data_IF_570430391316
#
_entry.id   IF_570430391316
#
_cell.length_a   1.000
_cell.length_b   1.000
_cell.length_c   1.000
_cell.angle_alpha   90.00
_cell.angle_beta   90.00
_cell.angle_gamma   90.00
#
_symmetry.space_group_name_H-M   'P 1'
#
loop_
_entity.id
_entity.type
_entity.pdbx_description
1 polymer ?
#
# COMPACT_ATOMS: atom_id res chain seq x y z
N UNK A 1 17.26 -4.64 -24.27
CA UNK A 1 17.18 -6.08 -23.73
C UNK A 1 16.13 -6.03 -23.09
N UNK A 2 14.88 -6.45 -23.82
CA UNK A 2 13.65 -6.22 -22.97
C UNK A 2 13.03 -7.81 -23.15
N UNK A 3 12.90 -8.75 -22.28
CA UNK A 3 12.24 -9.95 -21.85
C UNK A 3 13.25 -10.99 -20.95
N UNK A 4 13.46 -10.29 -19.82
CA UNK A 4 13.79 -11.23 -18.39
C UNK A 4 12.64 -11.69 -17.60
N UNK A 5 12.36 -13.23 -17.62
CA UNK A 5 11.05 -13.64 -16.53
C UNK A 5 11.58 -13.14 -15.14
N UNK A 6 10.38 -12.77 -14.40
CA UNK A 6 10.34 -12.93 -12.83
C UNK A 6 11.58 -14.10 -12.00
N UNK A 7 12.27 -13.46 -11.47
CA UNK A 7 13.33 -14.29 -10.92
C UNK A 7 14.13 -13.61 -10.28
N UNK A 8 15.61 -14.53 -10.21
CA UNK A 8 16.79 -14.32 -10.46
C UNK A 8 17.98 -14.67 -11.32
N UNK A 9 18.15 -13.22 -11.53
CA UNK A 9 18.94 -13.03 -12.52
C UNK A 9 20.33 -12.55 -12.28
N UNK A 10 21.54 -13.28 -13.23
CA UNK A 10 22.94 -12.85 -13.08
C UNK A 10 23.03 -11.74 -14.38
N UNK A 11 23.82 -10.61 -13.76
CA UNK A 11 24.36 -9.63 -15.10
C UNK A 11 25.44 -10.46 -15.25
N UNK A 12 25.93 -10.26 -15.91
CA UNK A 12 27.90 -10.58 -16.70
C UNK A 12 28.07 -9.19 -17.10
N UNK A 13 28.91 -8.66 -16.89
CA UNK A 13 29.66 -7.72 -17.70
C UNK A 13 31.36 -7.78 -17.67
N UNK A 14 31.54 -7.96 -18.81
CA UNK A 14 32.77 -7.95 -19.64
C UNK A 14 33.44 -7.08 -20.36
N UNK A 15 34.36 -6.67 -19.31
CA UNK A 15 35.45 -5.58 -19.93
C UNK A 15 35.89 -6.19 -21.48
N UNK A 16 36.23 -4.58 -22.56
CA UNK A 16 37.30 -5.20 -23.91
C UNK A 16 37.54 -5.06 -23.76
N UNK A 17 38.49 -4.44 -23.16
CA UNK A 17 39.96 -3.63 -23.18
C UNK A 17 41.22 -3.94 -22.11
N UNK A 18 42.30 -4.54 -22.67
CA UNK A 18 43.40 -4.93 -21.95
C UNK A 18 43.61 -3.84 -21.07
N UNK A 19 43.74 -4.70 -19.73
CA UNK A 19 44.29 -4.08 -18.48
C UNK A 19 44.72 -5.06 -17.66
N UNK A 20 45.94 -5.81 -17.65
CA UNK A 20 45.83 -7.03 -17.08
C UNK A 20 45.93 -7.30 -15.84
N UNK A 21 45.75 -6.48 -14.88
CA UNK A 21 45.44 -6.66 -13.34
C UNK A 21 43.89 -6.75 -12.39
N UNK A 22 43.02 -6.80 -13.38
CA UNK A 22 41.70 -7.16 -12.41
C UNK A 22 40.78 -7.40 -12.87
N UNK A 23 39.95 -8.74 -12.61
CA UNK A 23 39.25 -9.68 -13.47
C UNK A 23 38.38 -9.14 -13.95
N UNK A 24 38.43 -9.69 -15.04
CA UNK A 24 37.94 -9.03 -16.32
C UNK A 24 36.23 -9.19 -16.38
N UNK A 25 35.66 -9.58 -15.21
CA UNK A 25 34.06 -9.72 -15.19
C UNK A 25 33.98 -9.36 -14.15
N UNK A 26 32.29 -9.15 -14.27
CA UNK A 26 31.93 -8.41 -12.80
C UNK A 26 30.61 -8.61 -12.92
N UNK A 27 30.15 -9.96 -11.60
CA UNK A 27 28.81 -10.06 -11.86
C UNK A 27 28.25 -9.75 -11.33
N UNK A 28 26.81 -8.90 -11.08
CA UNK A 28 25.80 -8.86 -9.94
C UNK A 28 24.38 -9.61 -10.01
N UNK A 29 23.59 -9.97 -9.04
CA UNK A 29 22.60 -10.67 -9.23
C UNK A 29 21.54 -9.76 -8.80
N UNK A 30 20.49 -9.62 -9.56
CA UNK A 30 19.07 -9.16 -9.16
C UNK A 30 17.80 -9.93 -9.29
N UNK A 31 17.28 -9.38 -8.79
CA UNK A 31 15.41 -10.30 -8.29
C UNK A 31 14.70 -8.97 -9.41
N UNK A 32 13.92 -9.76 -10.52
CA UNK A 32 13.36 -8.61 -11.12
C UNK A 32 11.51 -9.59 -10.23
N UNK A 33 11.32 -8.85 -9.84
CA UNK A 33 9.98 -9.07 -9.20
C UNK A 33 8.35 -7.66 -9.63
N UNK A 34 7.43 -8.05 -8.80
CA UNK A 34 6.28 -7.55 -9.33
C UNK A 34 5.96 -6.19 -8.80
N UNK A 35 5.55 -5.30 -9.69
CA UNK A 35 5.47 -3.75 -9.71
C UNK A 35 6.81 -3.10 -8.62
N UNK A 36 7.95 -3.24 -9.56
CA UNK A 36 9.55 -2.62 -9.26
C UNK A 36 9.77 -2.63 -10.52
N UNK A 37 10.25 -1.06 -10.92
CA UNK A 37 11.38 -1.15 -11.51
C UNK A 37 12.93 -1.19 -11.18
N UNK A 38 13.70 -1.79 -12.01
CA UNK A 38 15.04 -2.11 -12.14
C UNK A 38 15.76 -1.14 -12.77
N UNK A 39 16.79 -0.45 -12.19
CA UNK A 39 18.01 0.43 -12.61
C UNK A 39 19.14 -0.46 -12.30
N UNK A 40 20.29 -0.27 -13.48
CA UNK A 40 20.98 -1.05 -13.24
C UNK A 40 22.19 0.29 -13.62
N UNK A 41 22.78 0.52 -13.25
CA UNK A 41 24.03 1.74 -12.94
C UNK A 41 25.58 1.21 -13.45
N UNK A 42 26.21 1.30 -14.16
CA UNK A 42 27.73 0.74 -14.51
C UNK A 42 28.53 1.89 -14.18
N UNK A 43 29.13 2.27 -12.89
CA UNK A 43 30.28 3.41 -12.53
C UNK A 43 31.41 3.64 -13.45
N UNK A 44 31.61 4.46 -13.75
CA UNK A 44 33.13 4.96 -14.35
C UNK A 44 34.33 3.94 -13.69
N UNK A 45 34.32 4.17 -12.30
CA UNK A 45 35.92 2.61 -11.80
C UNK A 45 34.95 1.13 -11.94
N UNK A 46 33.82 1.04 -12.14
CA UNK A 46 33.77 -0.37 -12.94
C UNK A 46 32.45 -1.30 -12.16
N UNK A 47 32.03 -0.29 -11.10
CA UNK A 47 31.13 -0.97 -9.57
C UNK A 47 29.93 -1.01 -10.60
N UNK A 48 29.24 -1.86 -10.16
CA UNK A 48 27.93 -2.00 -10.33
C UNK A 48 26.76 -0.98 -9.11
N UNK A 49 25.68 -0.17 -9.47
CA UNK A 49 24.60 -0.05 -8.39
C UNK A 49 23.64 -0.51 -9.17
N UNK A 50 23.11 -1.37 -8.14
CA UNK A 50 21.69 -1.62 -8.74
C UNK A 50 20.62 -0.75 -7.33
N UNK A 51 19.34 -0.35 -8.39
CA UNK A 51 18.15 0.55 -8.16
C UNK A 51 17.10 -0.35 -7.90
N UNK A 52 16.43 -0.77 -7.03
CA UNK A 52 14.90 -1.38 -7.10
C UNK A 52 14.46 -0.12 -6.57
N UNK A 53 12.99 0.22 -7.40
CA UNK A 53 12.00 1.17 -7.15
C UNK A 53 10.82 0.96 -7.34
N UNK A 54 9.61 0.96 -6.17
CA UNK A 54 8.54 0.27 -6.42
C UNK A 54 7.72 1.08 -7.72
N UNK A 55 7.10 0.69 -8.07
CA UNK A 55 6.40 1.75 -9.52
C UNK A 55 4.85 2.31 -9.07
N UNK A 56 5.34 3.17 -8.11
CA UNK A 56 3.96 4.11 -7.79
C UNK A 56 3.34 3.97 -8.80
N UNK A 57 2.08 3.62 -8.63
CA UNK A 57 0.55 3.36 -9.28
C UNK A 57 0.18 4.24 -9.44
N UNK A 58 -0.06 5.58 -10.95
CA UNK A 58 -0.36 6.18 -11.05
C UNK A 58 -2.36 5.81 -11.50
N UNK A 59 -2.91 7.14 -11.23
CA UNK A 59 -4.19 6.26 -11.07
C UNK A 59 -4.85 6.53 -12.42
N UNK A 60 -6.04 5.56 -12.10
CA UNK A 60 -7.04 5.65 -13.49
C UNK A 60 -6.54 5.85 -14.58
N UNK A 61 -5.98 4.85 -15.66
CA UNK A 61 -6.70 4.17 -16.71
C UNK A 61 -5.90 3.06 -16.98
N UNK A 62 -6.62 2.10 -16.02
CA UNK A 62 -6.76 0.80 -17.24
C UNK A 62 -6.31 0.25 -19.03
N UNK A 63 -5.02 0.99 -19.41
CA UNK A 63 -5.51 1.04 -21.30
C UNK A 63 -5.50 -0.46 -21.12
N UNK A 64 -6.03 -1.33 -21.96
CA UNK A 64 -6.69 -2.82 -22.65
C UNK A 64 -4.92 -2.85 -23.40
N UNK A 65 -4.82 -4.43 -23.31
CA UNK A 65 -3.01 -4.75 -23.70
C UNK A 65 -3.74 -3.98 -25.89
N UNK A 66 -2.29 -3.33 -26.05
CA UNK A 66 -2.37 -3.08 -27.48
C UNK A 66 -2.96 -4.47 -28.01
N UNK A 67 -3.26 -4.12 -29.16
CA UNK A 67 -3.45 -4.79 -30.49
C UNK A 67 -1.83 -6.09 -30.72
N UNK A 68 -1.06 -4.95 -30.91
CA UNK A 68 0.19 -5.68 -31.02
C UNK A 68 0.34 -7.03 -30.08
N UNK A 69 0.62 -6.62 -28.37
CA UNK A 69 0.81 -7.45 -27.79
C UNK A 69 0.03 -8.41 -27.18
N UNK A 70 -1.83 -8.16 -27.48
CA UNK A 70 -2.37 -8.91 -27.52
C UNK A 70 -2.64 -10.15 -28.93
N UNK A 71 -1.93 -9.45 -30.08
CA UNK A 71 -2.00 -10.75 -30.94
C UNK A 71 -0.73 -11.24 -30.81
N UNK A 72 0.08 -11.28 -29.96
CA UNK A 72 1.13 -12.29 -29.26
C UNK A 72 0.72 -13.27 -28.56
N UNK A 73 0.09 -12.65 -27.50
CA UNK A 73 -0.48 -13.78 -26.55
C UNK A 73 -1.67 -14.72 -27.07
N UNK A 74 -2.48 -13.96 -27.90
CA UNK A 74 -3.34 -15.10 -28.66
C UNK A 74 -2.60 -16.05 -29.80
N UNK A 75 -1.59 -15.99 -30.31
CA UNK A 75 -0.99 -16.83 -31.36
C UNK A 75 0.29 -17.69 -30.21
N UNK A 76 0.30 -17.27 -29.08
CA UNK A 76 0.90 -17.79 -28.00
C UNK A 76 0.12 -19.09 -27.29
N UNK A 77 -1.03 -18.62 -27.34
CA UNK A 77 -2.53 -19.57 -26.80
C UNK A 77 -2.75 -20.69 -27.87
N UNK A 78 -3.09 -20.21 -29.30
CA UNK A 78 -3.18 -20.82 -29.80
C UNK A 78 -2.15 -21.96 -30.54
N UNK A 79 -0.75 -21.27 -30.14
CA UNK A 79 0.39 -22.71 -30.26
C UNK A 79 0.25 -23.85 -29.13
N UNK A 80 -0.41 -23.84 -27.72
CA UNK A 80 -0.25 -24.79 -27.09
C UNK A 80 -1.05 -25.75 -27.81
N UNK A 81 -0.11 -27.15 -27.60
CA UNK A 81 -0.85 -28.24 -27.77
C UNK A 81 -1.86 -28.94 -27.07
N UNK A 82 -2.34 -28.83 -26.03
CA UNK A 82 -3.17 -29.17 -25.70
C UNK A 82 -3.89 -28.55 -24.74
N UNK A 83 -5.38 -28.45 -24.46
CA UNK A 83 -6.27 -27.29 -23.61
C UNK A 83 -6.02 -27.41 -22.24
N UNK A 84 -5.00 -27.80 -21.35
CA UNK A 84 -4.86 -27.66 -20.29
C UNK A 84 -3.64 -26.89 -20.14
N UNK A 85 -2.88 -26.73 -21.45
CA UNK A 85 -1.70 -25.82 -21.34
C UNK A 85 -2.49 -24.16 -22.14
N UNK A 86 -2.97 -24.52 -22.96
CA UNK A 86 -3.97 -23.13 -23.12
C UNK A 86 -4.62 -22.19 -21.82
N UNK A 87 -5.32 -23.16 -21.29
CA UNK A 87 -6.04 -22.70 -19.91
C UNK A 87 -5.20 -21.82 -19.09
N UNK A 88 -3.89 -22.82 -18.64
CA UNK A 88 -2.94 -21.92 -18.00
C UNK A 88 -2.02 -20.89 -18.61
N UNK A 89 -2.28 -20.37 -19.47
CA UNK A 89 -1.56 -19.39 -20.64
C UNK A 89 -2.51 -18.10 -20.21
N UNK A 90 -3.62 -18.58 -20.35
CA UNK A 90 -4.98 -17.11 -20.49
C UNK A 90 -4.93 -17.21 -18.97
N UNK A 91 -5.05 -18.23 -17.66
CA UNK A 91 -4.69 -17.90 -16.47
C UNK A 91 -3.72 -16.73 -16.16
N UNK A 92 -2.36 -17.57 -16.38
CA UNK A 92 -1.60 -16.50 -16.19
C UNK A 92 -0.97 -15.16 -16.59
N UNK A 93 -1.88 -14.91 -17.81
CA UNK A 93 -2.02 -13.79 -18.66
C UNK A 93 -2.92 -12.60 -17.87
N UNK A 94 -4.30 -13.28 -17.71
CA UNK A 94 -5.60 -12.59 -16.44
C UNK A 94 -5.12 -12.50 -15.55
N UNK A 95 -4.16 -12.73 -14.62
CA UNK A 95 -3.45 -12.92 -13.17
C UNK A 95 -2.09 -12.03 -13.33
N UNK A 96 -2.05 -11.75 -14.40
CA UNK A 96 -0.56 -10.64 -14.40
C UNK A 96 -1.40 -8.98 -14.60
N UNK A 97 -1.35 -8.28 -13.13
CA UNK A 97 -2.11 -7.23 -12.74
C UNK A 97 -1.33 -5.98 -14.06
N UNK A 98 -0.50 -6.37 -14.61
CA UNK A 98 -0.08 -4.74 -15.71
C UNK A 98 -0.87 -5.49 -16.98
N UNK A 99 -1.51 -6.52 -17.10
CA UNK A 99 -2.62 -6.80 -18.18
C UNK A 99 -3.93 -6.62 -17.65
N UNK A 100 -4.11 -5.73 -19.05
CA UNK A 100 -5.72 -5.28 -18.50
C UNK A 100 -6.38 -5.53 -20.32
N UNK A 101 -7.46 -5.92 -20.42
CA UNK A 101 -8.20 -6.70 -21.33
C UNK A 101 -9.56 -5.50 -21.82
N UNK A 102 -9.80 -5.84 -22.79
CA UNK A 102 -11.29 -5.08 -23.54
C UNK A 102 -11.91 -6.57 -23.32
N UNK A 103 -13.14 -6.63 -23.52
CA UNK A 103 -14.34 -7.98 -23.12
C UNK A 103 -14.17 -8.49 -24.73
N UNK A 104 -13.84 -8.01 -25.79
CA UNK A 104 -13.45 -8.12 -26.88
C UNK A 104 -12.02 -9.03 -27.36
N UNK A 105 -11.21 -8.84 -26.28
CA UNK A 105 -10.24 -9.43 -26.56
C UNK A 105 -10.01 -10.77 -25.40
N UNK A 106 -10.84 -11.02 -24.31
CA UNK A 106 -10.92 -11.86 -23.59
C UNK A 106 -12.00 -12.70 -24.15
N UNK A 107 -12.87 -12.07 -25.24
CA UNK A 107 -13.73 -13.04 -26.06
C UNK A 107 -12.71 -13.89 -27.03
N UNK A 108 -12.46 -13.48 -27.72
CA UNK A 108 -11.13 -13.97 -28.81
C UNK A 108 -10.41 -14.93 -27.65
N UNK A 109 -9.95 -14.87 -26.88
CA UNK A 109 -9.19 -15.67 -25.90
C UNK A 109 -9.65 -17.08 -25.45
N UNK A 110 -10.88 -16.81 -24.94
CA UNK A 110 -12.14 -17.83 -24.19
C UNK A 110 -12.30 -18.83 -25.46
N UNK A 111 -13.01 -18.49 -26.85
CA UNK A 111 -13.06 -18.81 -27.80
C UNK A 111 -12.29 -20.19 -28.20
N UNK A 112 -10.88 -19.89 -28.29
CA UNK A 112 -9.91 -20.90 -27.92
C UNK A 112 -9.82 -22.23 -26.96
N UNK A 113 -10.61 -21.99 -25.89
CA UNK A 113 -11.30 -22.92 -24.79
C UNK A 113 -11.89 -23.92 -25.43
N UNK A 114 -11.95 -25.15 -25.45
CA UNK A 114 -12.56 -26.10 -25.17
C UNK A 114 -13.24 -26.66 -23.33
N UNK A 115 -14.33 -26.26 -23.44
CA UNK A 115 -14.93 -26.78 -22.29
C UNK A 115 -15.88 -26.15 -21.35
N UNK A 116 -17.11 -25.80 -21.43
CA UNK A 116 -17.77 -24.65 -20.77
C UNK A 116 -17.30 -24.18 -19.36
N UNK A 117 -17.38 -25.04 -18.93
CA UNK A 117 -16.68 -25.18 -17.33
C UNK A 117 -15.46 -23.92 -17.27
N UNK A 118 -14.36 -24.26 -18.07
CA UNK A 118 -13.51 -23.73 -17.69
C UNK A 118 -13.09 -21.91 -18.78
N UNK A 119 -14.31 -21.86 -19.54
CA UNK A 119 -14.64 -20.68 -20.13
C UNK A 119 -15.50 -19.55 -19.14
N UNK A 120 -16.01 -19.79 -18.08
CA UNK A 120 -16.90 -19.70 -16.87
C UNK A 120 -15.91 -19.08 -16.36
N UNK A 121 -14.83 -20.10 -15.97
CA UNK A 121 -13.84 -20.09 -14.95
C UNK A 121 -12.69 -19.05 -15.49
N UNK A 122 -12.15 -18.75 -16.55
CA UNK A 122 -11.86 -18.01 -16.96
C UNK A 122 -12.65 -16.33 -17.05
N UNK A 123 -13.76 -16.53 -17.32
CA UNK A 123 -14.63 -15.56 -17.46
C UNK A 123 -14.39 -14.53 -16.05
N UNK A 124 -15.11 -15.25 -15.20
CA UNK A 124 -14.89 -14.85 -13.97
C UNK A 124 -13.61 -14.14 -13.60
N UNK A 125 -12.41 -15.15 -13.99
CA UNK A 125 -11.33 -14.26 -14.19
C UNK A 125 -10.45 -13.12 -14.23
N UNK A 126 -11.50 -12.85 -15.10
CA UNK A 126 -11.14 -11.96 -16.26
C UNK A 126 -11.86 -10.79 -15.83
N UNK A 127 -13.04 -10.66 -15.23
CA UNK A 127 -13.56 -9.53 -15.09
C UNK A 127 -12.81 -8.63 -14.16
N UNK A 128 -12.04 -8.84 -13.06
CA UNK A 128 -11.48 -7.56 -12.79
C UNK A 128 -10.15 -6.57 -13.61
N UNK A 129 -10.10 -7.42 -14.54
CA UNK A 129 -8.86 -6.70 -15.22
C UNK A 129 -9.28 -5.87 -16.75
N UNK A 130 -10.89 -6.38 -16.92
CA UNK A 130 -11.27 -5.87 -17.77
C UNK A 130 -11.69 -4.06 -17.88
N UNK A 131 -11.57 -3.28 -18.67
CA UNK A 131 -11.41 -1.88 -19.33
C UNK A 131 -12.72 -1.68 -19.25
N UNK A 132 -13.22 -2.42 -20.24
CA UNK A 132 -14.80 -2.12 -20.44
C UNK A 132 -15.90 -3.25 -20.07
N UNK A 133 -16.57 -3.29 -18.61
CA UNK A 133 -17.32 -3.64 -17.92
C UNK A 133 -18.56 -3.94 -18.18
N UNK A 134 -18.86 -3.00 -18.85
CA UNK A 134 -20.43 -2.73 -19.14
C UNK A 134 -20.90 -3.51 -20.44
N UNK A 135 -19.02 -3.89 -21.18
CA UNK A 135 -19.61 -5.07 -22.30
C UNK A 135 -20.06 -6.08 -21.95
N UNK A 136 -19.58 -6.85 -20.21
CA UNK A 136 -19.01 -8.31 -20.20
C UNK A 136 -19.76 -9.29 -20.41
N UNK A 137 -21.35 -8.78 -20.61
CA UNK A 137 -22.29 -9.70 -21.25
C UNK A 137 -22.20 -10.44 -22.46
N UNK A 138 -21.26 -9.36 -23.59
CA UNK A 138 -20.63 -10.49 -24.52
C UNK A 138 -20.39 -12.12 -24.80
N UNK A 139 -19.22 -11.91 -23.27
CA UNK A 139 -18.87 -13.24 -22.74
C UNK A 139 -19.89 -13.97 -22.73
N UNK A 140 -21.39 -13.71 -22.46
CA UNK A 140 -22.38 -14.84 -21.91
C UNK A 140 -22.61 -15.57 -23.57
N UNK A 141 -22.53 -14.95 -24.45
CA UNK A 141 -22.63 -15.67 -25.90
C UNK A 141 -21.70 -17.20 -25.99
N UNK A 142 -20.31 -16.95 -25.46
CA UNK A 142 -20.18 -18.09 -25.42
C UNK A 142 -19.88 -19.46 -24.55
N UNK A 143 -21.15 -19.42 -23.48
CA UNK A 143 -21.85 -20.34 -22.51
C UNK A 143 -23.01 -20.90 -23.27
N UNK A 144 -23.14 -21.78 -23.51
CA UNK A 144 -24.34 -22.60 -24.31
C UNK A 144 -25.08 -22.78 -23.22
N UNK A 145 -24.51 -23.66 -22.04
CA UNK A 145 -26.16 -23.76 -20.97
C UNK A 145 -26.67 -22.32 -20.36
N UNK A 146 -27.94 -22.52 -20.31
CA UNK A 146 -28.57 -21.31 -19.48
C UNK A 146 -27.92 -21.11 -17.82
N UNK A 147 -27.55 -22.63 -17.46
CA UNK A 147 -26.97 -22.54 -15.92
C UNK A 147 -25.67 -22.17 -15.54
N UNK A 148 -24.67 -22.00 -16.40
CA UNK A 148 -23.29 -21.12 -16.87
C UNK A 148 -23.75 -19.77 -17.07
N UNK A 149 -24.73 -19.17 -17.89
CA UNK A 149 -25.03 -17.85 -17.64
C UNK A 149 -25.52 -17.77 -16.93
N UNK A 150 -26.40 -17.76 -16.05
CA UNK A 150 -26.86 -17.00 -14.98
C UNK A 150 -25.62 -17.70 -13.97
N UNK A 151 -24.92 -18.23 -13.71
CA UNK A 151 -23.71 -18.64 -13.13
C UNK A 151 -22.59 -16.92 -13.47
N UNK A 152 -22.57 -16.37 -14.34
CA UNK A 152 -21.88 -15.62 -14.60
C UNK A 152 -22.36 -14.34 -14.22
N UNK A 153 -24.09 -13.82 -14.26
CA UNK A 153 -25.10 -12.78 -14.10
C UNK A 153 -25.08 -12.54 -12.71
N UNK A 154 -25.09 -13.91 -11.90
CA UNK A 154 -24.35 -13.67 -10.57
C UNK A 154 -24.12 -13.19 -10.12
N UNK A 155 -22.54 -13.97 -10.86
CA UNK A 155 -21.42 -13.37 -10.40
C UNK A 155 -20.76 -12.27 -10.63
N UNK A 156 -21.40 -11.49 -11.79
CA UNK A 156 -21.01 -10.41 -12.20
C UNK A 156 -22.12 -9.12 -11.71
N UNK A 157 -23.48 -9.57 -10.44
CA UNK A 157 -24.38 -8.84 -10.00
C UNK A 157 -24.19 -8.67 -8.87
N UNK A 158 -23.40 -9.56 -8.12
CA UNK A 158 -22.58 -10.04 -6.38
C UNK A 158 -21.38 -8.83 -6.90
N UNK A 159 -20.75 -8.98 -8.09
CA UNK A 159 -19.32 -7.86 -8.06
C UNK A 159 -19.93 -6.81 -8.12
N UNK A 160 -20.95 -6.31 -8.95
CA UNK A 160 -21.27 -4.69 -9.22
C UNK A 160 -21.88 -4.37 -7.52
N UNK A 161 -23.11 -5.13 -6.88
CA UNK A 161 -23.33 -4.67 -5.46
C UNK A 161 -21.89 -4.52 -4.46
N UNK A 162 -20.88 -4.91 -4.59
CA UNK A 162 -19.95 -5.06 -3.67
C UNK A 162 -18.86 -4.32 -4.07
N UNK A 163 -19.03 -2.77 -3.62
CA UNK A 163 -17.38 -2.26 -3.35
C UNK A 163 -17.02 -2.53 -2.67
N UNK A 164 -15.69 -3.95 -2.92
CA UNK A 164 -14.55 -4.45 -2.23
C UNK A 164 -15.07 -4.78 -1.03
N UNK A 165 -15.82 -4.91 -0.18
CA UNK A 165 -15.62 -6.30 0.67
C UNK A 165 -15.04 -7.50 1.04
N UNK A 166 -14.54 -7.77 2.00
CA UNK A 166 -13.48 -9.15 2.01
C UNK A 166 -14.48 -10.22 2.23
N UNK A 167 -15.32 -10.84 1.55
CA UNK A 167 -15.99 -11.78 1.51
C UNK A 167 -16.00 -13.07 1.10
N UNK A 168 -16.13 -14.25 2.49
CA UNK A 168 -15.58 -15.44 1.70
C UNK A 168 -16.28 -16.08 0.73
N UNK A 169 -15.38 -16.82 0.23
CA UNK A 169 -15.38 -17.78 -1.30
C UNK A 169 -16.50 -18.18 -0.70
N UNK A 170 -18.05 -18.40 -1.98
CA UNK A 170 -19.27 -19.09 -1.92
C UNK A 170 -18.89 -20.42 -1.59
N UNK A 171 -20.00 -21.18 -0.89
CA UNK A 171 -19.88 -22.50 -0.79
C UNK A 171 -19.64 -23.83 -2.69
N UNK A 172 -20.57 -23.25 -3.25
CA UNK A 172 -20.11 -23.19 -4.42
C UNK A 172 -18.67 -23.82 -5.09
N UNK A 173 -17.91 -22.53 -5.19
CA UNK A 173 -16.68 -22.10 -5.28
C UNK A 173 -15.82 -23.24 -4.53
N UNK A 174 -15.82 -23.19 -2.88
CA UNK A 174 -15.26 -23.35 -2.13
C UNK A 174 -15.16 -25.28 -2.41
N UNK A 175 -16.33 -25.88 -2.81
CA UNK A 175 -16.79 -27.00 -3.01
C UNK A 175 -15.59 -27.74 -3.87
N UNK A 176 -15.94 -26.35 -5.19
CA UNK A 176 -14.88 -26.60 -6.43
C UNK A 176 -13.85 -27.03 -6.10
N UNK A 177 -12.87 -25.77 -5.33
CA UNK A 177 -11.58 -25.92 -4.96
C UNK A 177 -11.37 -27.14 -4.29
N UNK A 178 -12.04 -27.35 -3.21
CA UNK A 178 -11.83 -28.49 -2.30
C UNK A 178 -12.02 -29.76 -3.09
N UNK A 179 -12.38 -30.50 -4.24
CA UNK A 179 -12.36 -31.33 -4.48
C UNK A 179 -11.50 -31.42 -5.02
N UNK A 180 -11.26 -30.71 -5.74
CA UNK A 180 -9.98 -30.54 -6.96
C UNK A 180 -8.81 -30.82 -6.67
N UNK A 181 -8.68 -30.18 -5.23
CA UNK A 181 -7.15 -30.42 -4.14
C UNK A 181 -7.15 -31.61 -3.81
N UNK A 182 -8.44 -31.87 -3.21
CA UNK A 182 -8.53 -33.46 -2.64
C UNK A 182 -7.68 -34.89 -3.80
N UNK A 183 -8.41 -34.57 -4.84
CA UNK A 183 -8.14 -35.61 -6.00
C UNK A 183 -6.85 -35.62 -6.23
N UNK A 184 -5.68 -34.99 -5.71
CA UNK A 184 -4.52 -34.34 -6.45
C UNK A 184 -3.77 -35.59 -5.31
N UNK A 185 -2.72 -36.42 -6.47
CA UNK A 185 -1.95 -37.28 -5.93
C UNK A 185 -0.75 -37.05 -6.70
N UNK A 186 0.46 -37.24 -5.80
CA UNK A 186 0.70 -37.36 -4.76
C UNK A 186 0.66 -36.66 -3.72
N UNK A 187 0.64 -36.43 -2.04
CA UNK A 187 0.35 -35.48 -1.05
C UNK A 187 1.06 -34.18 -0.99
N UNK A 188 2.45 -34.10 -1.86
CA UNK A 188 3.11 -32.75 -1.90
C UNK A 188 2.40 -32.19 -3.07
N UNK A 189 1.26 -32.61 -4.12
CA UNK A 189 0.43 -31.49 -5.02
C UNK A 189 -0.40 -30.97 -4.25
N UNK A 190 -1.20 -31.72 -3.56
CA UNK A 190 -1.90 -30.75 -2.35
C UNK A 190 -1.53 -30.26 -1.94
N UNK A 191 -0.45 -29.79 -0.96
CA UNK A 191 0.15 -28.98 -0.22
C UNK A 191 0.31 -27.84 -1.38
N UNK A 192 1.37 -27.88 -2.48
CA UNK A 192 1.18 -26.78 -3.42
C UNK A 192 -0.02 -26.49 -3.98
N UNK A 193 -1.42 -26.80 -3.52
CA UNK A 193 -2.11 -26.38 -4.44
C UNK A 193 -2.77 -25.66 -3.49
N UNK A 194 -3.11 -26.45 -2.04
CA UNK A 194 -3.51 -25.58 -0.70
C UNK A 194 -2.41 -24.34 -0.46
N UNK A 195 -1.75 -24.58 -0.61
CA UNK A 195 -0.36 -22.97 -0.59
C UNK A 195 -0.53 -22.09 -1.54
N UNK A 196 -1.06 -22.45 -2.68
CA UNK A 196 -1.36 -21.49 -3.77
C UNK A 196 -3.08 -20.97 -3.42
N UNK A 197 -3.73 -21.83 -2.98
CA UNK A 197 -5.47 -21.17 -2.67
C UNK A 197 -5.20 -20.29 -1.96
N UNK A 198 -4.59 -20.07 -0.92
CA UNK A 198 -4.23 -19.45 0.49
C UNK A 198 -3.42 -18.18 0.23
N UNK A 199 -2.34 -18.40 -0.67
CA UNK A 199 -1.46 -16.97 -1.76
C UNK A 199 -2.03 -16.51 -2.19
N UNK A 200 -3.10 -17.04 -2.30
CA UNK A 200 -4.04 -16.10 -3.74
C UNK A 200 -4.32 -14.73 -2.68
N UNK A 201 -4.53 -13.29 -3.41
CA UNK A 201 -5.02 -12.11 -2.45
C UNK A 201 -6.36 -12.17 -2.59
N UNK A 202 -6.95 -12.48 -3.70
CA UNK A 202 -8.35 -12.39 -4.11
C UNK A 202 -9.39 -13.41 -3.66
N UNK A 203 -8.32 -14.67 -2.85
CA UNK A 203 -9.28 -15.76 -2.11
C UNK A 203 -9.54 -15.47 -1.00
N UNK A 204 -10.82 -15.36 -0.25
CA UNK A 204 -10.94 -14.85 1.22
C UNK A 204 -12.05 -16.33 1.66
N UNK A 205 -11.59 -16.09 2.83
CA UNK A 205 -12.50 -17.78 3.26
C UNK A 205 -12.49 -17.66 4.50
N UNK A 206 -14.19 -18.34 5.22
CA UNK A 206 -14.27 -18.38 6.65
C UNK A 206 -13.73 -19.32 7.38
N UNK A 207 -13.47 -19.21 8.10
CA UNK A 207 -12.28 -20.14 8.84
C UNK A 207 -13.07 -21.37 9.10
N UNK A 208 -14.54 -21.66 9.01
CA UNK A 208 -14.93 -22.96 8.95
C UNK A 208 -14.05 -23.86 7.10
N UNK A 209 -14.19 -22.78 5.81
CA UNK A 209 -13.77 -23.36 4.62
C UNK A 209 -11.99 -23.27 4.72
N UNK A 210 -11.25 -22.38 5.62
CA UNK A 210 -9.58 -22.77 5.53
C UNK A 210 -9.82 -23.95 6.51
N UNK A 211 -10.21 -24.41 7.41
CA UNK A 211 -10.08 -25.66 8.17
C UNK A 211 -10.58 -27.23 7.44
N UNK A 212 -11.36 -26.75 6.88
CA UNK A 212 -11.55 -27.95 5.83
C UNK A 212 -10.77 -28.46 4.65
N UNK A 213 -9.77 -27.01 4.41
CA UNK A 213 -8.58 -27.26 3.84
C UNK A 213 -7.53 -27.52 4.20
N UNK A 214 -7.03 -27.39 5.48
CA UNK A 214 -5.87 -27.39 5.96
C UNK A 214 -5.98 -28.92 6.53
N UNK A 215 -7.03 -29.59 7.21
CA UNK A 215 -7.45 -30.84 7.02
C UNK A 215 -7.06 -32.20 6.23
N UNK A 216 -6.74 -31.98 4.73
CA UNK A 216 -6.49 -32.30 3.50
C UNK A 216 -5.19 -32.76 3.92
N UNK A 217 -4.24 -31.60 4.76
CA UNK A 217 -2.76 -31.74 4.83
C UNK A 217 -2.83 -33.25 5.85
N UNK A 218 -1.75 -34.12 6.29
CA UNK A 218 -1.70 -35.42 6.68
C UNK A 218 -0.42 -35.28 8.22
N UNK A 219 0.01 -34.10 7.39
CA UNK A 219 1.95 -33.39 8.58
C UNK A 219 0.77 -32.59 9.49
N UNK A 220 0.89 -32.44 10.95
CA UNK A 220 1.02 -31.44 11.65
C UNK A 220 2.01 -30.25 11.19
N UNK A 221 3.32 -30.40 10.97
CA UNK A 221 3.83 -29.18 9.99
C UNK A 221 3.41 -28.38 9.03
N UNK A 222 2.87 -29.02 8.54
CA UNK A 222 2.35 -28.73 6.84
C UNK A 222 0.85 -27.91 7.65
N UNK A 223 0.37 -28.73 8.60
CA UNK A 223 -1.35 -27.96 8.89
C UNK A 223 -0.90 -26.91 9.47
N UNK A 224 0.17 -26.60 10.37
CA UNK A 224 0.62 -25.24 11.24
C UNK A 224 1.35 -24.09 9.71
N UNK A 225 1.33 -24.73 9.21
CA UNK A 225 2.40 -23.53 8.15
C UNK A 225 1.09 -23.12 6.75
N UNK A 226 0.12 -24.13 7.03
CA UNK A 226 -0.72 -23.80 5.92
C UNK A 226 -1.94 -22.90 6.91
N UNK A 227 -2.27 -23.03 8.28
CA UNK A 227 -2.92 -22.25 9.32
C UNK A 227 -2.04 -21.01 9.14
N UNK A 228 -1.27 -20.33 9.49
CA UNK A 228 -0.21 -19.42 9.27
C UNK A 228 -0.26 -18.55 8.37
N UNK A 229 -0.53 -19.43 6.68
CA UNK A 229 -0.70 -18.79 5.97
C UNK A 229 -2.31 -18.24 5.43
N UNK A 230 -2.62 -18.91 5.91
CA UNK A 230 -4.54 -18.33 5.74
C UNK A 230 -5.14 -17.57 6.26
N UNK A 231 -4.57 -17.51 7.76
CA UNK A 231 -5.02 -16.07 8.77
C UNK A 231 -4.93 -14.92 7.77
N UNK A 232 -4.05 -14.32 7.37
CA UNK A 232 -4.35 -13.04 6.11
C UNK A 232 -5.51 -12.66 5.50
N UNK A 233 -6.24 -13.97 5.40
CA UNK A 233 -7.40 -13.56 4.02
C UNK A 233 -8.77 -14.65 4.61
N UNK A 234 -9.04 -14.76 6.20
CA UNK A 234 -9.94 -15.16 6.72
C UNK A 234 -11.15 -13.92 6.77
N UNK A 235 -12.09 -14.45 6.72
CA UNK A 235 -13.21 -13.03 6.68
C UNK A 235 -13.78 -13.14 8.63
N UNK A 236 -13.57 -13.73 9.20
CA UNK A 236 -14.48 -14.79 10.46
C UNK A 236 -13.33 -14.50 11.24
N UNK A 237 -12.39 -14.15 11.83
CA UNK A 237 -11.46 -14.00 11.90
C UNK A 237 -11.14 -14.54 13.57
N UNK A 238 -12.36 -14.11 14.73
CA UNK A 238 -12.79 -14.91 15.90
C UNK A 238 -13.36 -16.03 15.85
N UNK A 239 -13.70 -16.77 14.90
CA UNK A 239 -13.95 -17.56 14.72
C UNK A 239 -12.67 -18.62 14.11
N UNK A 240 -11.43 -18.08 14.07
CA UNK A 240 -10.50 -18.58 13.95
C UNK A 240 -9.45 -19.74 15.15
N UNK A 241 -10.16 -20.15 16.18
CA UNK A 241 -10.64 -20.87 16.79
C UNK A 241 -10.12 -22.31 16.27
N UNK A 242 -11.67 -22.26 15.33
CA UNK A 242 -11.56 -23.91 14.38
C UNK A 242 -10.55 -23.88 13.51
N UNK A 243 -9.58 -23.68 13.14
CA UNK A 243 -8.20 -23.65 12.29
C UNK A 243 -7.55 -24.15 13.82
N UNK A 244 -6.98 -23.36 14.73
CA UNK A 244 -5.96 -23.44 15.97
C UNK A 244 -6.13 -25.21 16.47
N UNK A 245 -7.77 -26.02 16.08
CA UNK A 245 -8.44 -26.61 16.73
C UNK A 245 -7.37 -27.43 15.95
N UNK A 246 -7.14 -27.97 14.61
CA UNK A 246 -6.42 -28.74 13.87
C UNK A 246 -5.09 -28.97 14.39
N UNK A 247 -4.39 -28.24 15.05
CA UNK A 247 -3.16 -28.48 15.57
C UNK A 247 -2.99 -29.42 16.82
N UNK A 248 -2.45 -30.11 16.77
CA UNK A 248 -2.38 -31.31 17.78
C UNK A 248 -1.36 -30.85 19.51
N UNK A 249 -0.25 -30.60 18.86
CA UNK A 249 0.75 -30.05 20.17
C UNK A 249 0.37 -29.08 20.42
N UNK A 250 0.57 -28.83 21.79
CA UNK A 250 0.41 -27.74 22.60
C UNK A 250 1.45 -26.75 22.11
N UNK A 251 2.59 -26.69 22.38
CA UNK A 251 3.65 -25.60 21.34
C UNK A 251 3.37 -25.86 20.21
N UNK A 252 2.71 -26.04 18.52
CA UNK A 252 1.98 -25.46 17.76
C UNK A 252 1.22 -24.84 17.94
N UNK A 253 -0.25 -25.09 19.17
CA UNK A 253 -1.03 -24.26 19.27
C UNK A 253 -0.51 -22.92 19.52
N UNK A 254 0.55 -22.92 20.36
CA UNK A 254 1.27 -21.53 21.06
C UNK A 254 1.59 -21.01 20.13
N UNK A 255 2.37 -21.15 19.28
CA UNK A 255 2.73 -20.65 18.06
C UNK A 255 1.98 -20.07 17.24
N UNK A 256 0.56 -21.05 16.58
CA UNK A 256 0.00 -20.38 16.22
C UNK A 256 -0.86 -19.49 16.65
N UNK A 257 -0.96 -19.70 18.29
CA UNK A 257 -1.91 -18.80 18.49
C UNK A 257 -0.89 -17.51 19.03
N UNK A 258 -0.10 -17.37 19.08
CA UNK A 258 0.98 -16.05 19.05
C UNK A 258 1.37 -15.75 17.31
N UNK A 259 1.46 -16.68 16.50
CA UNK A 259 1.01 -15.95 15.41
C UNK A 259 0.12 -15.62 14.80
N UNK A 260 -1.25 -16.00 15.31
CA UNK A 260 -2.48 -15.00 15.25
C UNK A 260 -2.59 -13.65 15.74
N UNK A 261 -2.16 -14.01 17.06
CA UNK A 261 -1.83 -13.00 18.15
C UNK A 261 -0.97 -11.97 17.61
N UNK A 262 0.04 -11.74 16.96
CA UNK A 262 0.92 -11.00 15.83
C UNK A 262 0.22 -10.59 15.07
N UNK A 263 -0.46 -11.15 14.44
CA UNK A 263 -1.38 -10.64 12.88
C UNK A 263 -2.74 -10.21 12.94
N UNK A 264 -3.14 -10.29 14.04
CA UNK A 264 -4.43 -9.75 14.27
C UNK A 264 -4.82 -8.30 13.84
N UNK A 265 -4.12 -8.08 13.23
CA UNK A 265 -4.33 -6.47 12.99
C UNK A 265 -4.48 -6.48 11.35
N UNK A 266 -4.42 -7.42 10.38
CA UNK A 266 -4.15 -7.67 9.20
C UNK A 266 -5.50 -7.20 8.60
N UNK A 267 -6.55 -6.90 9.15
CA UNK A 267 -8.02 -6.73 8.81
C UNK A 267 -8.61 -5.16 9.02
N UNK A 268 -7.77 -4.37 8.85
CA UNK A 268 -8.00 -2.63 8.80
C UNK A 268 -6.99 -2.06 8.59
N UNK A 269 -7.10 -1.21 7.36
CA UNK A 269 -5.77 -0.31 7.27
C UNK A 269 -6.28 1.20 7.80
N UNK A 270 -5.82 0.88 9.32
CA UNK A 270 -5.66 1.97 10.66
C UNK A 270 -4.44 1.37 10.64
N UNK A 271 -3.34 2.78 10.52
CA UNK A 271 -2.08 2.60 11.73
C UNK A 271 -2.44 1.84 13.32
N UNK A 272 -2.14 1.09 13.35
CA UNK A 272 -2.91 0.88 14.77
C UNK A 272 -1.44 0.33 15.83
N UNK A 273 -1.08 0.98 16.38
CA UNK A 273 0.53 0.76 17.68
C UNK A 273 0.12 -0.67 17.79
N UNK A 274 1.60 -1.83 17.60
CA UNK A 274 1.88 -2.76 17.86
C UNK A 274 1.14 -3.15 19.24
N UNK A 275 0.75 -4.46 19.60
CA UNK A 275 -0.15 -4.78 20.64
C UNK A 275 1.44 -5.46 21.87
N UNK A 276 0.84 -4.46 23.14
CA UNK A 276 1.62 -4.93 24.10
C UNK A 276 2.81 -6.17 24.14
N UNK A 277 1.78 -7.27 23.87
CA UNK A 277 2.76 -8.61 23.78
C UNK A 277 3.87 -8.59 22.14
N UNK A 278 3.27 -8.22 21.03
CA UNK A 278 4.24 -7.96 20.58
C UNK A 278 5.27 -6.39 20.56
N UNK A 279 5.32 -5.50 21.30
CA UNK A 279 5.99 -4.69 21.64
C UNK A 279 6.86 -5.32 22.80
N UNK A 280 6.50 -5.87 23.52
CA UNK A 280 7.07 -6.80 24.70
C UNK A 280 8.39 -7.63 24.44
N UNK A 281 7.98 -8.25 23.28
CA UNK A 281 8.96 -9.67 22.47
C UNK A 281 9.93 -8.72 22.07
N UNK A 282 9.75 -7.54 21.09
CA UNK A 282 10.30 -6.99 19.87
C UNK A 282 11.35 -6.34 20.88
N UNK A 283 10.74 -5.50 22.09
CA UNK A 283 11.91 -5.00 23.06
C UNK A 283 12.87 -5.81 23.65
N UNK A 284 12.22 -7.12 24.15
CA UNK A 284 13.64 -8.03 25.23
C UNK A 284 14.33 -8.64 23.96
N UNK A 285 14.00 -8.71 22.77
CA UNK A 285 14.93 -9.36 21.79
C UNK A 285 16.10 -8.46 21.00
N UNK A 286 15.57 -7.38 20.83
CA UNK A 286 16.74 -5.91 20.57
C UNK A 286 17.36 -5.72 21.96
N UNK A 287 17.05 -5.57 23.49
CA UNK A 287 17.98 -5.90 24.65
C UNK A 287 18.46 -6.33 24.69
N UNK A 288 18.53 -8.17 24.14
CA UNK A 288 19.89 -9.11 24.37
C UNK A 288 21.16 -8.89 23.38
N UNK A 289 20.45 -7.97 22.72
CA UNK A 289 21.44 -8.05 21.30
C UNK A 289 22.83 -7.32 21.62
N UNK A 290 23.94 -7.43 22.40
CA UNK A 290 25.05 -6.61 22.90
C UNK A 290 26.31 -7.10 21.08
N UNK A 291 26.94 -6.31 20.95
CA UNK A 291 27.20 -4.72 21.59
C UNK A 291 25.66 -3.69 20.80
N UNK A 292 26.36 -2.23 21.72
CA UNK A 292 25.34 -1.39 21.20
C UNK A 292 25.12 -0.97 19.89
N UNK A 293 25.91 -1.52 18.68
CA UNK A 293 25.87 -1.39 17.13
C UNK A 293 24.57 -1.91 16.73
N UNK A 294 24.75 -3.54 17.30
CA UNK A 294 23.82 -4.24 17.52
C UNK A 294 22.28 -4.05 17.37
N UNK A 295 22.10 -3.63 18.60
CA UNK A 295 20.53 -2.53 19.24
C UNK A 295 20.11 -1.34 18.37
N UNK A 296 21.09 -0.70 18.02
CA UNK A 296 20.84 0.68 17.40
C UNK A 296 20.19 0.12 15.67
N UNK A 297 21.11 -1.42 15.64
CA UNK A 297 20.74 -1.83 13.94
C UNK A 297 19.01 -2.20 13.89
N UNK A 298 19.00 -3.08 14.73
CA UNK A 298 18.05 -3.44 14.83
C UNK A 298 16.21 -2.65 15.14
N UNK A 299 17.07 -1.75 15.62
CA UNK A 299 15.61 -0.85 16.39
C UNK A 299 15.56 0.27 15.10
N UNK A 300 16.82 0.79 14.20
CA UNK A 300 16.42 1.32 12.95
C UNK A 300 15.65 0.25 12.05
N UNK A 301 15.79 -0.97 12.07
CA UNK A 301 15.31 -1.78 10.97
C UNK A 301 13.49 -1.89 11.73
N UNK A 302 13.37 -2.14 13.13
CA UNK A 302 12.23 -2.38 13.94
C UNK A 302 11.72 -0.80 13.18
N UNK A 303 11.90 0.24 13.51
CA UNK A 303 10.78 1.19 13.05
C UNK A 303 11.14 1.80 11.44
N UNK A 304 11.97 1.15 10.98
CA UNK A 304 11.93 1.26 9.26
C UNK A 304 10.68 0.37 8.40
N UNK A 305 10.77 -0.57 9.54
CA UNK A 305 9.56 -1.42 8.82
C UNK A 305 8.65 -0.91 8.55
N UNK A 306 7.72 -0.97 7.49
CA UNK A 306 6.63 -0.27 7.09
C UNK A 306 4.99 -1.08 7.65
N UNK A 307 5.59 -2.23 7.98
CA UNK A 307 4.42 -2.70 8.76
C UNK A 307 4.27 -2.92 10.27
N UNK A 308 4.97 -2.18 10.85
CA UNK A 308 5.11 -2.00 12.93
C UNK A 308 5.07 -0.61 12.78
N UNK A 309 3.95 -0.34 13.53
CA UNK A 309 3.47 1.05 13.98
C UNK A 309 3.85 1.01 15.51
N UNK A 310 3.82 1.98 15.81
CA UNK A 310 4.41 1.89 17.67
C UNK A 310 3.04 3.11 18.16
N UNK A 311 2.40 3.50 19.17
CA UNK A 311 2.39 4.68 20.53
C UNK A 311 4.10 5.20 20.42
N UNK A 312 3.67 6.56 20.88
CA UNK A 312 4.65 7.36 21.14
C UNK A 312 5.40 6.97 22.51
N UNK A 313 4.46 6.42 23.17
CA UNK A 313 5.37 5.58 24.50
C UNK A 313 5.84 4.39 24.50
N UNK A 314 5.60 3.43 23.55
CA UNK A 314 6.12 2.04 22.87
C UNK A 314 7.63 2.42 22.07
N UNK A 315 7.47 3.68 21.24
CA UNK A 315 8.61 4.34 20.59
C UNK A 315 9.76 4.75 21.74
N UNK A 316 9.40 5.56 22.52
CA UNK A 316 10.06 6.15 23.56
C UNK A 316 10.82 4.83 24.18
N UNK A 317 9.83 3.90 24.89
CA UNK A 317 10.61 2.93 25.70
C UNK A 317 11.55 2.27 24.71
N UNK A 318 11.76 1.62 23.27
CA UNK A 318 12.48 1.45 21.99
C UNK A 318 13.59 2.04 22.22
N UNK A 319 13.68 3.17 22.22
CA UNK A 319 14.62 4.48 21.85
C UNK A 319 15.37 4.34 22.79
N UNK A 320 14.81 4.10 24.32
CA UNK A 320 15.74 4.48 25.40
C UNK A 320 16.75 3.34 25.63
N UNK A 321 16.64 2.08 24.90
CA UNK A 321 17.56 0.91 24.50
C UNK A 321 19.25 1.04 24.49
N UNK A 322 18.99 2.35 23.92
CA UNK A 322 20.40 3.17 23.19
C UNK A 322 20.54 4.14 24.23
N UNK A 323 22.55 3.99 24.10
CA UNK A 323 23.07 5.22 24.81
C UNK A 323 24.01 5.77 24.04
N UNK A 324 23.39 6.86 24.11
CA UNK A 324 24.10 8.52 23.12
C UNK A 324 23.18 9.13 22.84
N UNK A 325 23.40 10.54 22.82
CA UNK A 325 21.88 11.50 22.52
C UNK A 325 22.10 11.47 21.09
N UNK A 326 23.41 11.29 20.27
CA UNK A 326 22.64 11.24 18.49
C UNK A 326 22.04 10.13 18.27
N UNK A 327 22.27 8.63 18.71
CA UNK A 327 21.69 7.82 18.43
C UNK A 327 20.01 7.56 18.76
N UNK A 328 19.73 8.80 20.21
CA UNK A 328 18.36 8.58 19.96
C UNK A 328 17.53 9.77 19.23
N UNK A 329 18.14 10.98 19.12
CA UNK A 329 17.78 11.64 17.83
C UNK A 329 17.49 11.25 16.54
N UNK A 330 18.26 10.22 16.01
CA UNK A 330 18.17 9.41 15.06
C UNK A 330 17.20 8.76 15.02
N UNK A 331 17.18 7.70 16.16
CA UNK A 331 16.03 7.07 15.71
C UNK A 331 14.76 7.39 16.16
N UNK A 332 14.37 9.22 16.67
CA UNK A 332 13.39 9.69 17.31
C UNK A 332 12.69 10.43 16.11
N UNK A 333 13.80 10.48 15.15
CA UNK A 333 13.34 10.70 13.48
C UNK A 333 12.77 10.23 12.71
N UNK A 334 13.33 8.71 12.94
CA UNK A 334 13.01 7.39 12.36
C UNK A 334 11.70 7.02 12.60
N UNK A 335 11.45 7.00 13.83
CA UNK A 335 10.35 6.55 14.76
C UNK A 335 9.04 7.43 13.95
N UNK A 336 9.15 8.70 14.05
CA UNK A 336 8.30 9.37 13.82
C UNK A 336 6.75 9.36 12.62
N UNK A 337 7.47 7.95 11.50
CA UNK A 337 6.86 8.08 10.61
C UNK A 337 5.80 6.63 10.89
N UNK A 338 6.23 5.72 12.00
CA UNK A 338 5.78 5.16 12.15
C UNK A 338 4.80 5.29 13.88
N UNK A 339 4.79 6.52 13.88
CA UNK A 339 3.70 6.40 15.30
C UNK A 339 2.35 6.84 14.83
N UNK A 340 1.47 5.74 16.00
CA UNK A 340 0.33 6.03 15.92
C UNK A 340 -1.13 7.00 16.42
N UNK A 341 -0.30 8.04 17.45
CA UNK A 341 -0.79 8.50 18.31
C UNK A 341 0.66 10.27 18.25
N UNK A 342 0.20 10.83 17.09
CA UNK A 342 1.52 11.88 17.08
C UNK A 342 1.29 13.19 17.85
N UNK A 343 0.17 12.67 18.07
CA UNK A 343 -0.11 13.98 19.45
C UNK A 343 0.34 14.26 20.79
N UNK A 344 0.81 12.87 21.23
CA UNK A 344 1.65 12.28 21.82
C UNK A 344 3.42 11.70 21.78
N UNK A 345 3.70 12.89 20.85
CA UNK A 345 4.71 12.27 20.26
C UNK A 345 6.21 13.29 21.40
N UNK A 346 5.62 14.10 22.31
CA UNK A 346 6.38 14.92 23.52
C UNK A 346 7.01 13.95 24.13
N UNK A 347 6.69 12.52 24.48
CA UNK A 347 6.94 11.44 24.68
C UNK A 347 8.43 11.36 24.06
N UNK A 348 8.65 11.28 23.04
CA UNK A 348 9.97 11.14 22.27
C UNK A 348 10.53 12.23 22.09
N UNK A 349 9.94 13.55 22.41
CA UNK A 349 11.02 14.63 22.50
C UNK A 349 11.52 14.65 23.56
N UNK A 350 11.08 14.32 24.67
CA UNK A 350 11.74 14.49 26.18
C UNK A 350 12.20 13.41 26.23
N UNK A 351 13.34 12.65 25.57
CA UNK A 351 14.13 11.53 25.47
C UNK A 351 14.98 12.54 25.23
N UNK A 352 15.31 13.46 24.41
CA UNK A 352 16.60 14.38 24.16
C UNK A 352 16.84 15.38 25.09
N UNK A 353 17.83 15.76 25.99
CA UNK A 353 18.42 16.76 26.72
C UNK A 353 18.62 17.73 26.23
N UNK A 354 19.66 18.18 24.80
CA UNK A 354 19.53 19.09 24.94
C UNK A 354 18.76 20.00 23.93
N UNK A 355 19.02 21.02 24.44
CA UNK A 355 17.84 22.18 23.03
C UNK A 355 17.89 22.14 21.82
N UNK A 356 19.44 22.29 20.96
CA UNK A 356 19.32 21.95 20.64
C UNK A 356 19.07 20.74 19.68
N UNK A 357 19.05 19.68 19.88
CA UNK A 357 18.73 18.46 19.30
C UNK A 357 16.94 18.65 19.53
N UNK A 358 16.23 19.12 20.95
CA UNK A 358 14.51 19.26 20.51
C UNK A 358 14.53 19.75 19.62
N UNK A 359 14.84 21.10 19.40
CA UNK A 359 14.72 22.16 18.71
C UNK A 359 14.67 21.33 17.08
N UNK A 360 15.88 20.69 17.08
CA UNK A 360 16.38 19.87 15.30
C UNK A 360 14.96 18.67 15.13
N UNK A 361 14.58 18.13 16.16
CA UNK A 361 14.24 16.84 15.99
C UNK A 361 12.65 17.56 15.94
N UNK A 362 12.00 18.61 16.94
CA UNK A 362 10.77 19.47 16.60
C UNK A 362 10.28 19.82 14.96
N UNK A 363 11.83 20.43 14.36
CA UNK A 363 11.80 20.89 12.92
C UNK A 363 11.14 19.68 11.59
N UNK A 364 12.10 18.41 12.38
CA UNK A 364 12.01 17.15 11.23
C UNK A 364 10.48 16.88 11.75
N UNK A 365 9.94 16.35 12.68
CA UNK A 365 9.03 16.29 12.87
C UNK A 365 7.84 17.16 12.08
N UNK A 366 7.86 18.93 12.06
CA UNK A 366 7.04 19.80 11.66
C UNK A 366 6.97 19.70 9.93
N UNK A 367 8.13 19.34 9.52
CA UNK A 367 8.18 19.15 7.85
C UNK A 367 7.76 17.88 7.59
N UNK A 368 7.72 16.35 8.29
CA UNK A 368 7.33 15.18 8.36
C UNK A 368 5.72 14.65 8.42
N UNK A 369 4.89 15.38 9.36
CA UNK A 369 3.72 15.40 9.25
C UNK A 369 2.94 15.19 8.42
N UNK A 370 2.77 14.30 7.44
CA UNK A 370 1.63 13.89 6.31
C UNK A 370 1.72 12.32 6.28
N UNK A 371 0.95 11.76 7.13
CA UNK A 371 0.26 10.31 6.94
C UNK A 371 -1.15 9.85 6.94
N UNK A 372 -1.69 10.07 5.72
CA UNK A 372 -3.21 8.88 5.62
C UNK A 372 -4.36 9.69 6.13
N UNK A 373 -5.29 9.75 4.97
CA UNK A 373 -7.18 9.87 4.53
C UNK A 373 -7.54 10.87 5.98
N UNK A 374 -7.31 12.13 5.55
CA UNK A 374 -8.88 12.77 6.03
C UNK A 374 -9.59 13.99 5.10
N UNK A 375 -10.40 14.36 5.46
CA UNK A 375 -10.86 15.32 4.54
C UNK A 375 -9.47 16.45 4.79
N UNK A 376 -10.02 17.76 3.55
CA UNK A 376 -9.23 19.37 3.86
C UNK A 376 -9.72 19.49 5.46
N UNK A 377 -8.71 19.05 6.14
CA UNK A 377 -9.00 19.44 7.89
C UNK A 377 -8.04 20.60 8.12
N UNK A 378 -8.55 21.80 8.38
CA UNK A 378 -8.01 22.98 8.80
C UNK A 378 -6.47 22.43 9.82
N UNK A 379 -5.26 23.51 9.76
CA UNK A 379 -3.66 23.01 10.04
C UNK A 379 -4.41 23.02 11.82
N UNK A 380 -3.56 22.28 12.74
CA UNK A 380 -3.66 22.35 13.84
C UNK A 380 -3.26 23.83 14.50
N UNK A 381 -3.82 24.33 15.35
CA UNK A 381 -3.39 25.35 15.98
C UNK A 381 -1.63 25.26 17.00
N UNK A 382 -1.31 23.98 17.19
CA UNK A 382 0.35 24.01 17.24
C UNK A 382 1.08 24.38 16.03
N UNK A 383 0.79 24.03 14.69
CA UNK A 383 1.48 23.96 13.05
C UNK A 383 1.14 25.78 13.04
N UNK A 384 -0.71 26.22 13.16
CA UNK A 384 -0.77 27.81 12.79
C UNK A 384 -0.06 28.66 13.62
N UNK A 385 1.06 27.93 14.92
CA UNK A 385 1.35 28.78 15.73
C UNK A 385 3.03 29.41 14.99
N UNK A 386 3.42 27.66 15.01
CA UNK A 386 4.85 27.87 14.32
C UNK A 386 5.30 28.68 13.08
N UNK A 387 3.67 28.79 11.88
CA UNK A 387 3.37 29.16 10.85
C UNK A 387 3.54 30.55 10.98
N UNK A 388 2.87 31.28 12.01
CA UNK A 388 2.70 32.55 12.63
C UNK A 388 4.43 33.06 12.48
N UNK A 389 4.78 32.56 13.47
CA UNK A 389 6.47 32.70 14.11
C UNK A 389 7.38 32.92 13.19
N UNK A 390 7.03 31.89 11.67
CA UNK A 390 8.05 31.94 10.75
C UNK A 390 7.41 33.10 10.14
N UNK A 391 6.99 33.56 9.51
CA UNK A 391 6.01 34.47 8.74
C UNK A 391 6.07 35.70 9.99
N UNK A 392 6.21 36.02 10.90
CA UNK A 392 6.74 37.21 11.82
C UNK A 392 8.00 37.47 11.66
N UNK A 393 9.33 36.48 11.56
CA UNK A 393 10.42 36.53 11.64
C UNK A 393 11.18 37.18 10.46
N UNK A 394 10.68 36.89 9.31
CA UNK A 394 10.48 37.69 8.29
C UNK A 394 10.55 39.34 8.49
N UNK A 395 11.19 39.89 8.33
CA UNK A 395 11.31 41.37 8.55
C UNK A 395 11.30 42.49 7.27
N UNK A 396 11.38 42.13 6.56
CA UNK A 396 10.52 42.61 4.89
C UNK A 396 9.28 42.96 4.60
N UNK A 397 8.86 43.43 4.26
CA UNK A 397 6.93 43.16 3.75
C UNK A 397 6.79 42.41 2.57
N UNK A 398 7.66 42.26 1.91
CA UNK A 398 7.77 41.50 0.12
C UNK A 398 7.43 39.86 1.05
N UNK A 399 8.69 39.65 1.95
CA UNK A 399 9.15 38.57 2.31
C UNK A 399 7.94 37.86 3.01
N UNK A 400 7.14 38.28 3.77
CA UNK A 400 6.08 38.20 4.48
C UNK A 400 4.85 38.25 3.58
N UNK A 401 4.71 38.86 1.69
CA UNK A 401 3.90 38.51 1.08
C UNK A 401 4.44 37.38 0.60
N UNK A 402 5.52 36.61 0.02
CA UNK A 402 6.20 35.64 -0.72
C UNK A 402 6.00 34.52 -0.01
N UNK A 403 5.77 34.58 1.37
CA UNK A 403 5.70 33.35 2.53
C UNK A 403 4.43 33.31 2.39
N UNK A 404 3.17 34.31 2.83
CA UNK A 404 1.90 34.24 2.61
C UNK A 404 1.78 33.29 1.36
N UNK A 405 2.20 33.80 0.65
CA UNK A 405 1.39 33.31 -1.03
C UNK A 405 1.81 31.87 -1.28
N UNK A 406 2.80 31.27 -1.12
CA UNK A 406 3.69 29.79 -0.83
C UNK A 406 2.97 29.46 -0.16
N UNK A 407 2.00 29.97 1.32
CA UNK A 407 1.49 29.08 2.23
C UNK A 407 0.64 28.72 1.90
N UNK A 408 -0.59 29.37 1.12
CA UNK A 408 -2.06 29.40 0.22
C UNK A 408 -1.89 28.99 -0.75
N UNK A 409 -1.04 28.70 -1.41
CA UNK A 409 -0.58 27.96 -2.79
C UNK A 409 -0.13 26.18 -2.53
N UNK A 410 0.14 26.33 -1.60
CA UNK A 410 0.57 24.66 -1.26
C UNK A 410 -0.85 23.84 -1.05
N UNK A 411 -0.91 22.76 -1.44
CA UNK A 411 -1.89 21.99 -1.69
C UNK A 411 -2.36 21.53 -0.66
N UNK A 412 -1.67 21.05 0.49
CA UNK A 412 -1.23 20.32 1.29
C UNK A 412 -2.04 20.92 2.45
N UNK A 413 -1.98 22.28 2.25
CA UNK A 413 -2.11 23.37 3.31
C UNK A 413 -3.51 23.59 3.37
N UNK A 414 -4.70 23.13 4.78
CA UNK A 414 -5.93 23.80 4.95
C UNK A 414 -6.09 24.47 6.05
N UNK A 415 -7.31 25.48 6.04
CA UNK A 415 -6.65 26.41 7.18
C UNK A 415 -8.68 26.83 7.27
N UNK A 416 -9.21 27.04 8.79
CA UNK A 416 -10.37 27.58 8.98
C UNK A 416 -9.85 29.31 8.87
N UNK A 417 -11.72 29.73 8.76
CA UNK A 417 -11.52 31.05 8.33
C UNK A 417 -10.95 32.13 9.17
N UNK A 418 -11.29 31.42 10.27
CA UNK A 418 -10.49 31.46 11.55
C UNK A 418 -8.88 31.78 11.49
N UNK A 419 -8.42 31.18 10.99
CA UNK A 419 -6.98 30.97 10.83
C UNK A 419 -6.40 32.18 9.80
N UNK A 420 -7.01 31.66 8.88
CA UNK A 420 -7.00 32.91 7.31
C UNK A 420 -6.86 34.27 8.46
N UNK A 421 -8.32 34.10 8.82
CA UNK A 421 -8.37 35.78 9.67
C UNK A 421 -6.91 36.22 10.53
N UNK A 422 -6.28 35.53 11.10
CA UNK A 422 -4.77 35.89 11.52
C UNK A 422 -3.84 36.35 10.51
N UNK A 423 -3.82 35.34 9.35
CA UNK A 423 -2.29 35.41 8.30
C UNK A 423 -2.57 36.83 7.46
N UNK A 424 -3.74 36.97 7.00
CA UNK A 424 -3.43 38.10 5.98
C UNK A 424 -3.72 39.65 6.71
N UNK A 425 -3.69 39.59 7.74
CA UNK A 425 -3.38 41.00 8.55
C UNK A 425 -2.11 40.96 8.40
N UNK A 426 -0.72 40.38 8.56
CA UNK A 426 0.22 40.14 8.67
C UNK A 426 0.91 41.11 7.26
N UNK A 427 -0.24 41.04 5.95
CA UNK A 427 0.49 42.20 4.88
C UNK A 427 -0.60 43.65 5.24
N UNK A 428 0.20 44.58 4.79
CA UNK A 428 -0.47 45.92 5.26
C UNK A 428 -1.17 46.57 3.96
N UNK A 429 -0.77 46.59 2.76
CA UNK A 429 -1.41 46.41 1.56
C UNK A 429 -2.67 45.80 1.52
N UNK A 430 -4.17 46.78 0.95
CA UNK A 430 -5.12 46.34 0.58
C UNK A 430 -5.12 45.39 -0.58
N UNK A 431 -4.42 45.34 -1.36
CA UNK A 431 -4.30 44.58 -2.53
C UNK A 431 -4.11 43.50 -2.21
N UNK A 432 -3.03 43.48 -1.38
CA UNK A 432 -1.86 41.98 -1.32
C UNK A 432 -3.24 41.45 -0.01
N UNK A 433 -4.16 42.18 0.91
CA UNK A 433 -5.36 41.50 1.56
C UNK A 433 -5.85 40.87 0.87
N UNK A 434 -6.83 41.16 -0.71
CA UNK A 434 -7.39 41.31 -1.35
C UNK A 434 -6.80 39.59 -1.60
N UNK A 435 -5.73 39.93 -2.62
CA UNK A 435 -4.96 38.44 -3.31
C UNK A 435 -4.89 37.23 -2.20
N UNK A 436 -4.30 37.50 -1.23
CA UNK A 436 -4.27 36.51 -0.33
C UNK A 436 -5.27 36.05 -0.07
N UNK A 437 -6.26 36.41 0.29
CA UNK A 437 -8.43 35.75 0.37
C UNK A 437 -8.92 35.13 -0.73
N UNK A 438 -8.25 35.33 -1.90
CA UNK A 438 -8.79 34.95 -3.09
C UNK A 438 -8.03 33.50 -2.83
N UNK A 439 -6.13 33.49 -2.88
CA UNK A 439 -5.96 32.05 -2.74
C UNK A 439 -6.23 31.42 -2.02
N UNK A 440 -6.89 32.13 -0.77
CA UNK A 440 -7.15 31.18 0.73
C UNK A 440 -8.50 30.79 0.64
N UNK A 441 -8.72 31.08 -0.87
CA UNK A 441 -10.60 30.11 -0.64
C UNK A 441 -10.85 28.99 -0.73
N UNK A 442 -9.72 28.43 -1.70
CA UNK A 442 -9.60 26.77 -2.16
C UNK A 442 -9.03 26.16 -0.68
N UNK A 443 -8.34 26.57 -0.13
CA UNK A 443 -7.70 26.18 1.17
C UNK A 443 -8.33 26.17 2.16
N UNK A 444 -9.75 26.72 2.40
CA UNK A 444 -10.69 27.01 3.33
C UNK A 444 -11.41 25.73 3.82
N UNK A 445 -11.39 25.66 4.86
CA UNK A 445 -12.57 24.34 5.01
C UNK A 445 -13.84 24.31 5.79
N UNK A 446 -14.09 25.69 6.55
CA UNK A 446 -15.10 25.94 6.46
C UNK A 446 -16.07 27.38 5.58
N UNK A 447 -16.68 26.85 4.98
CA UNK A 447 -16.50 28.05 3.19
C UNK A 447 -17.65 28.47 3.71
N UNK A 448 -18.24 28.28 4.64
CA UNK A 448 -19.89 28.65 5.02
C UNK A 448 -19.46 29.72 5.69
N UNK A 449 -18.66 29.96 6.57
CA UNK A 449 -17.46 30.95 7.65
C UNK A 449 -16.68 32.01 6.76
N UNK A 450 -16.27 31.99 5.01
CA UNK A 450 -15.56 32.33 4.48
C UNK A 450 -15.51 34.16 4.47
N UNK A 451 -17.25 34.22 4.38
CA UNK A 451 -17.95 35.88 4.33
C UNK A 451 -16.92 36.61 5.70
N UNK A 452 -16.26 35.86 6.88
CA UNK A 452 -16.25 36.42 7.64
C UNK A 452 -14.70 37.74 7.27
N UNK A 453 -14.34 37.12 6.37
CA UNK A 453 -13.01 37.50 6.03
C UNK A 453 -13.21 38.75 5.39
N UNK A 454 -14.16 39.37 5.08
CA UNK A 454 -14.77 40.23 3.85
C UNK A 454 -14.51 42.13 4.90
N UNK A 455 -14.69 41.39 6.59
CA UNK A 455 -13.99 42.55 7.42
C UNK A 455 -12.16 42.75 7.70
N UNK A 456 -11.94 42.27 6.28
CA UNK A 456 -10.11 42.05 6.47
C UNK A 456 -9.98 43.36 4.67
N UNK A 457 -11.05 43.87 4.43
CA UNK A 457 -11.31 44.67 3.43
C UNK A 457 -11.72 46.29 3.64
N UNK A 458 -11.08 46.83 3.75
CA UNK A 458 -11.60 48.71 3.94
C UNK A 458 -12.33 48.85 2.65
N UNK A 459 -11.85 48.85 1.62
CA UNK A 459 -13.19 49.46 0.30
C UNK A 459 -14.14 48.75 0.29
N UNK A 460 -15.57 49.31 -0.25
CA UNK A 460 -16.00 48.21 -1.07
C UNK A 460 -15.99 47.98 -1.91
N UNK A 461 -15.56 47.83 -3.16
CA UNK A 461 -14.57 47.79 -3.89
C UNK A 461 -14.12 46.67 -3.99
N UNK A 462 -13.21 46.41 -3.25
CA UNK A 462 -12.59 44.94 -2.94
C UNK A 462 -13.25 44.11 -2.28
N UNK A 463 -14.25 44.18 -1.49
CA UNK A 463 -15.22 43.42 -0.92
C UNK A 463 -15.88 42.81 -1.77
N UNK A 464 -16.28 43.48 -2.74
CA UNK A 464 -17.19 43.46 -4.09
C UNK A 464 -16.49 42.20 -5.46
N UNK A 465 -15.40 42.71 -5.25
CA UNK A 465 -14.51 42.10 -6.06
C UNK A 465 -14.37 40.50 -5.41
N UNK A 466 -14.07 40.23 -3.97
CA UNK A 466 -14.10 39.26 -3.71
C UNK A 466 -15.61 38.44 -3.02
N UNK A 467 -16.50 38.82 -2.75
CA UNK A 467 -17.73 38.10 -3.25
C UNK A 467 -18.03 37.99 -4.68
N UNK A 468 -17.74 38.54 -5.75
CA UNK A 468 -17.48 38.22 -7.66
C UNK A 468 -16.92 36.72 -7.14
N UNK A 469 -15.54 36.79 -6.83
CA UNK A 469 -14.49 35.71 -7.08
C UNK A 469 -15.32 34.45 -6.15
N UNK A 470 -15.83 34.48 -4.85
CA UNK A 470 -16.06 33.77 -3.93
C UNK A 470 -17.53 33.12 -5.02
N UNK A 471 -18.48 33.39 -5.41
CA UNK A 471 -19.61 33.42 -6.62
C UNK A 471 -19.44 32.53 -7.81
N UNK A 472 -18.31 32.70 -7.98
CA UNK A 472 -17.70 32.16 -9.41
C UNK A 472 -17.27 30.79 -9.29
N UNK A 473 -17.35 30.13 -7.47
CA UNK A 473 -16.00 29.12 -7.34
C UNK A 473 -17.05 28.18 -6.50
N UNK A 474 -18.42 28.62 -6.09
CA UNK A 474 -19.24 27.70 -5.51
C UNK A 474 -19.68 26.36 -5.53
N UNK A 475 -19.21 26.09 -6.84
CA UNK A 475 -19.50 24.67 -7.35
C UNK A 475 -18.21 24.00 -7.72
#
# INVERSE_FOLDING_TARGET
>A
MNNLELGTHTLLVTRTSQNSNRTERISATFNLRYSYDMLIKVNRNGSLELIETKSNGSVNNHVAMSDVNFNVLLRNVRYQSNTTRKNATITNAFNNGNNYFSTAQVSQLLQLINGESYRIQLAKLSYPVITDPGNFDDLYYLISSQAGRNELEDFVSNYNDEGYTNTAMSDANFNILYQNIKRQWPVNSQITSLTNAFNNRTNYFSSNQASQLIQIASSENNRLALAKLSYRNITDPENFNQVVNLIYSQSGKNELNAYVNNNSNTGNGSNTAMSDNRFMNLYQEIKRQWPDNNQMSSLTNAFNNTDNYFSSYQASQLIQITSGENNRLQLAKISYRTITDPGNFNQVVNLISSQQGKNELNAYVNNNYSTGSSPNVAMTDARFTVLIQGIERQYLPFEQMNSLTEVFNNTNNYFSSAQVQQLIPMVSAEGNRLQLAKLSYRSVTDRDNFSQLYVLLESQSSKNELDAYVRAYRD
#
